data_IF_742699425926
#
_entry.id   IF_742699425926
#
_cell.length_a   1.000
_cell.length_b   1.000
_cell.length_c   1.000
_cell.angle_alpha   90.00
_cell.angle_beta   90.00
_cell.angle_gamma   90.00
#
_symmetry.space_group_name_H-M   'P 1'
#
loop_
_entity.id
_entity.type
_entity.pdbx_description
1 polymer ?
#
# COMPACT_ATOMS: atom_id res chain seq x y z
N UNK A 1 3.70 24.16 43.46
CA UNK A 1 3.40 22.86 43.27
C UNK A 1 2.41 22.47 42.09
N UNK A 2 1.30 23.06 41.78
CA UNK A 2 0.72 23.01 40.74
C UNK A 2 1.28 23.72 39.02
N UNK A 3 2.52 24.26 39.47
CA UNK A 3 3.35 24.91 38.22
C UNK A 3 4.51 23.61 37.77
N UNK A 4 4.95 23.10 38.45
CA UNK A 4 6.01 21.54 38.23
C UNK A 4 5.25 20.60 37.45
N UNK A 5 3.97 20.35 38.26
CA UNK A 5 3.03 19.08 37.57
C UNK A 5 2.62 19.56 36.27
N UNK A 6 1.91 20.68 35.96
CA UNK A 6 1.51 21.10 34.59
C UNK A 6 3.00 21.15 33.77
N UNK A 7 3.97 21.54 33.92
CA UNK A 7 5.42 21.30 33.03
C UNK A 7 5.27 19.77 32.97
N UNK A 8 5.37 19.09 33.68
CA UNK A 8 5.91 17.60 33.90
C UNK A 8 4.79 16.59 32.69
N UNK A 9 3.24 17.06 33.05
CA UNK A 9 2.54 16.46 31.90
C UNK A 9 2.22 16.94 30.51
N UNK A 10 3.02 18.39 30.23
CA UNK A 10 2.69 18.80 29.05
C UNK A 10 3.94 18.55 28.33
N UNK A 11 5.52 18.20 28.97
CA UNK A 11 6.36 17.54 28.32
C UNK A 11 6.33 15.79 28.13
N UNK A 12 5.13 15.79 29.11
CA UNK A 12 4.94 14.17 28.40
C UNK A 12 4.34 13.78 27.85
N UNK A 13 3.02 14.83 27.13
CA UNK A 13 2.50 14.85 26.08
C UNK A 13 3.00 15.04 24.46
N UNK A 14 3.81 16.01 24.64
CA UNK A 14 4.73 16.51 24.18
C UNK A 14 5.63 15.61 23.72
N UNK A 15 6.79 14.39 24.77
CA UNK A 15 7.37 13.29 24.14
C UNK A 15 6.75 12.50 23.50
N UNK A 16 5.36 12.31 24.12
CA UNK A 16 4.10 11.38 23.61
C UNK A 16 3.99 11.37 21.82
N UNK A 17 3.51 12.80 21.87
CA UNK A 17 2.93 13.68 20.69
C UNK A 17 4.21 13.72 19.35
N UNK A 18 5.55 13.73 19.97
CA UNK A 18 6.45 13.61 18.81
C UNK A 18 6.66 11.72 18.38
N UNK A 19 6.88 11.19 19.42
CA UNK A 19 7.11 9.59 18.81
C UNK A 19 5.88 8.74 18.27
N UNK A 20 4.79 9.95 18.60
CA UNK A 20 3.31 9.11 17.65
C UNK A 20 3.38 9.48 16.22
N UNK A 21 3.89 10.88 16.08
CA UNK A 21 4.79 11.68 14.50
C UNK A 21 5.72 10.98 14.07
N UNK A 22 6.71 10.52 14.48
CA UNK A 22 8.01 9.73 14.08
C UNK A 22 7.73 8.39 13.33
N UNK A 23 6.55 7.55 14.46
CA UNK A 23 6.10 6.47 13.99
C UNK A 23 4.42 6.33 13.13
N UNK A 24 3.99 7.52 13.01
CA UNK A 24 3.19 8.06 11.37
C UNK A 24 4.44 7.73 10.47
N UNK A 25 5.17 8.80 10.44
CA UNK A 25 6.15 9.02 9.71
C UNK A 25 6.56 7.84 8.77
N UNK A 26 7.45 7.14 9.86
CA UNK A 26 7.65 5.29 9.63
C UNK A 26 7.18 4.90 9.19
N UNK A 27 6.24 4.25 9.40
CA UNK A 27 4.70 3.68 8.72
C UNK A 27 4.76 3.69 7.14
N UNK A 28 4.00 5.03 7.32
CA UNK A 28 3.65 6.13 5.77
C UNK A 28 5.42 5.21 5.15
N UNK A 29 6.53 5.77 5.31
CA UNK A 29 7.66 5.45 4.55
C UNK A 29 7.42 4.08 4.34
N UNK A 30 7.34 2.95 5.28
CA UNK A 30 8.11 2.17 5.06
C UNK A 30 6.38 1.39 3.96
N UNK A 31 5.29 1.87 3.82
CA UNK A 31 4.02 1.65 3.01
C UNK A 31 4.48 1.43 1.43
N UNK A 32 4.65 3.06 1.74
CA UNK A 32 5.25 3.53 -0.22
C UNK A 32 6.73 2.90 -0.38
N UNK A 33 7.26 2.42 0.34
CA UNK A 33 9.08 1.50 0.14
C UNK A 33 8.40 0.37 -0.26
N UNK A 34 7.13 -0.24 -0.14
CA UNK A 34 7.17 -1.44 -0.14
C UNK A 34 5.95 -1.92 -1.25
N UNK A 35 5.15 -0.77 -1.91
CA UNK A 35 4.36 -0.58 -2.70
C UNK A 35 5.14 -0.91 -4.23
N UNK A 36 5.97 -0.53 -4.91
CA UNK A 36 6.60 -1.53 -5.84
C UNK A 36 8.41 -1.31 -5.51
N UNK A 37 8.75 -2.55 -5.40
CA UNK A 37 9.67 -2.34 -5.36
C UNK A 37 10.74 -3.06 -6.34
N UNK A 38 10.19 -3.06 -7.68
CA UNK A 38 10.59 -3.35 -9.33
C UNK A 38 11.14 -1.92 -9.37
N UNK A 39 12.26 -1.95 -10.79
CA UNK A 39 12.47 -0.69 -11.48
C UNK A 39 13.06 -1.35 -12.71
N UNK A 40 12.84 -0.32 -13.34
CA UNK A 40 13.39 -0.66 -15.04
C UNK A 40 11.92 -1.26 -15.97
N UNK A 41 12.76 -1.31 -17.18
CA UNK A 41 11.63 -2.04 -18.01
C UNK A 41 10.44 -1.08 -17.99
N UNK A 42 10.26 0.52 -18.43
CA UNK A 42 9.41 1.08 -18.27
C UNK A 42 8.40 1.33 -20.14
N UNK A 43 9.01 0.32 -20.95
CA UNK A 43 8.99 1.00 -22.20
C UNK A 43 8.76 -1.14 -22.25
N UNK A 44 7.86 -1.52 -23.73
CA UNK A 44 7.68 -2.71 -24.33
C UNK A 44 8.92 -3.16 -24.82
N UNK A 45 9.16 -4.63 -24.27
CA UNK A 45 7.88 -5.98 -23.63
C UNK A 45 8.22 -5.85 -22.57
N UNK A 46 8.71 -4.54 -21.37
CA UNK A 46 9.02 -4.53 -20.00
C UNK A 46 9.39 -5.54 -19.22
N UNK A 47 10.68 -6.00 -20.18
CA UNK A 47 11.80 -6.69 -20.07
C UNK A 47 12.56 -6.15 -18.91
N UNK A 48 13.96 -6.67 -18.11
CA UNK A 48 14.77 -6.47 -17.72
C UNK A 48 14.68 -5.49 -16.81
N UNK A 49 14.00 -5.57 -15.61
CA UNK A 49 13.32 -4.60 -14.63
C UNK A 49 13.94 -5.71 -13.58
N UNK A 50 14.77 -4.92 -12.38
CA UNK A 50 15.35 -5.62 -11.14
C UNK A 50 14.15 -5.26 -10.16
N UNK A 51 14.44 -5.74 -8.76
CA UNK A 51 13.71 -6.14 -7.73
C UNK A 51 12.53 -7.19 -7.59
N UNK A 52 12.18 -7.05 -6.41
CA UNK A 52 11.19 -8.21 -6.61
C UNK A 52 9.50 -7.89 -6.97
N UNK A 53 8.60 -8.96 -8.01
CA UNK A 53 7.69 -8.31 -8.02
C UNK A 53 6.95 -8.45 -6.95
N UNK A 54 6.15 -7.68 -6.64
CA UNK A 54 4.74 -7.87 -6.04
C UNK A 54 3.97 -9.63 -6.19
N UNK A 55 4.15 -10.32 -5.41
CA UNK A 55 2.87 -11.41 -4.68
C UNK A 55 2.25 -11.38 -4.38
N UNK A 56 1.42 -10.90 -5.63
CA UNK A 56 -0.48 -10.46 -5.16
C UNK A 56 -1.06 -12.12 -5.15
N UNK A 57 -0.37 -13.28 -5.02
CA UNK A 57 -1.11 -14.43 -4.75
C UNK A 57 -1.35 -14.80 -3.27
N UNK A 58 0.34 -13.81 -2.70
CA UNK A 58 0.16 -14.02 -1.02
C UNK A 58 -0.52 -12.57 -0.05
N UNK A 59 -1.33 -11.58 -1.15
CA UNK A 59 -1.98 -10.85 -0.10
C UNK A 59 -3.64 -11.50 0.25
N UNK A 60 -4.14 -10.83 0.72
CA UNK A 60 -5.63 -10.60 1.41
C UNK A 60 -6.58 -10.77 0.06
N UNK A 61 -7.97 -11.19 0.03
CA UNK A 61 -9.24 -11.12 -0.43
C UNK A 61 -9.96 -10.65 0.10
N UNK A 62 -10.51 -9.61 -0.75
CA UNK A 62 -11.64 -8.98 -0.49
C UNK A 62 -12.75 -9.21 -1.17
N UNK A 63 -14.13 -8.57 -1.14
CA UNK A 63 -15.38 -8.66 -2.29
C UNK A 63 -14.91 -7.93 -3.50
N UNK A 64 -13.70 -7.17 -3.85
CA UNK A 64 -13.65 -6.62 -5.00
C UNK A 64 -12.61 -6.73 -5.62
N UNK A 65 -11.80 -7.81 -5.01
CA UNK A 65 -10.19 -7.96 -5.35
C UNK A 65 -9.45 -8.15 -4.03
N UNK A 66 -8.09 -7.92 -4.70
CA UNK A 66 -7.37 -7.93 -4.00
C UNK A 66 -6.78 -6.54 -2.79
N UNK A 67 -6.36 -7.18 -1.64
CA UNK A 67 -5.82 -6.36 -0.74
C UNK A 67 -4.30 -6.40 -0.05
N UNK A 68 -3.25 -5.72 -0.27
CA UNK A 68 -2.36 -5.25 0.60
C UNK A 68 -2.26 -4.63 1.79
N UNK A 69 -1.71 -5.41 2.98
CA UNK A 69 -1.96 -4.70 4.39
C UNK A 69 -0.84 -4.11 4.70
N UNK A 70 -0.85 -2.56 4.81
CA UNK A 70 0.25 -1.78 5.29
C UNK A 70 0.05 -1.45 6.90
N UNK A 71 1.58 -0.69 7.18
CA UNK A 71 1.31 -0.08 8.65
C UNK A 71 -0.04 1.11 8.63
N UNK A 72 0.01 1.46 7.90
CA UNK A 72 -0.76 2.96 8.00
C UNK A 72 -1.78 3.09 6.92
N UNK A 73 -1.13 2.88 5.50
CA UNK A 73 -2.15 2.50 4.09
C UNK A 73 -2.25 1.12 3.61
N UNK A 74 -3.59 0.90 3.50
CA UNK A 74 -3.89 -0.79 3.03
C UNK A 74 -3.51 -0.03 1.58
N UNK A 75 -3.22 -1.48 0.14
CA UNK A 75 -3.22 -1.03 -0.88
C UNK A 75 -4.59 -1.93 -1.55
N UNK A 76 -5.46 -1.17 -2.41
CA UNK A 76 -6.11 -2.20 -2.83
C UNK A 76 -6.06 -2.21 -4.31
N UNK A 77 -6.62 -3.71 -5.01
CA UNK A 77 -6.75 -3.88 -6.42
C UNK A 77 -8.23 -4.41 -6.83
N UNK A 78 -9.16 -3.57 -7.37
CA UNK A 78 -10.05 -4.13 -7.96
C UNK A 78 -9.78 -5.26 -9.37
N UNK A 79 -10.24 -6.38 -8.78
CA UNK A 79 -10.50 -7.47 -9.41
C UNK A 79 -10.93 -7.28 -10.91
N UNK A 80 -12.27 -6.48 -11.37
CA UNK A 80 -12.73 -6.16 -12.45
C UNK A 80 -12.43 -5.30 -13.26
N UNK A 81 -11.85 -3.95 -12.41
CA UNK A 81 -11.55 -2.97 -13.26
C UNK A 81 -10.30 -2.94 -13.24
N UNK A 82 -9.76 -3.43 -12.48
CA UNK A 82 -7.83 -3.11 -12.62
C UNK A 82 -7.57 -1.66 -11.55
N UNK A 83 -8.61 -1.14 -11.32
CA UNK A 83 -8.02 -0.06 -10.25
C UNK A 83 -7.52 -0.40 -9.45
N UNK A 84 -6.51 0.41 -9.11
CA UNK A 84 -5.50 0.69 -7.73
C UNK A 84 -6.13 1.40 -7.29
N UNK A 85 -6.13 1.67 -5.79
CA UNK A 85 -6.69 2.42 -4.34
C UNK A 85 -5.87 2.02 -3.36
N UNK A 86 -6.35 3.16 -3.03
CA UNK A 86 -5.28 3.38 -1.45
C UNK A 86 -6.53 3.51 0.19
N UNK A 87 -6.37 2.14 1.05
CA UNK A 87 -7.04 2.93 2.01
C UNK A 87 -6.50 3.10 3.15
N UNK A 88 -7.31 4.57 3.87
CA UNK A 88 -6.26 4.94 4.93
C UNK A 88 -7.92 5.29 6.40
N UNK A 89 -7.53 4.77 7.13
CA UNK A 89 -8.61 4.75 8.41
C UNK A 89 -10.30 4.14 7.90
N UNK A 90 -10.27 3.69 6.79
CA UNK A 90 -11.30 2.84 5.87
C UNK A 90 -12.10 3.67 5.39
N UNK A 91 -11.45 4.74 4.95
CA UNK A 91 -11.62 5.17 3.49
C UNK A 91 -10.67 4.94 2.48
N UNK A 92 -11.10 4.22 1.63
CA UNK A 92 -10.84 4.10 0.49
C UNK A 92 -10.75 5.36 -0.46
N UNK A 93 -10.05 5.53 -1.30
CA UNK A 93 -9.63 6.56 -2.63
C UNK A 93 -9.02 5.88 -3.30
N UNK A 94 -9.93 6.09 -4.80
CA UNK A 94 -9.02 5.23 -6.19
C UNK A 94 -8.11 6.30 -6.75
N UNK A 95 -7.25 5.63 -7.55
CA UNK A 95 -5.84 6.61 -7.70
C UNK A 95 -5.87 6.25 -9.06
N UNK A 96 -5.59 5.33 -9.81
CA UNK A 96 -5.54 4.71 -11.09
C UNK A 96 -5.54 3.08 -11.71
N UNK A 97 -5.75 3.31 -12.84
CA UNK A 97 -5.96 1.83 -13.03
C UNK A 97 -4.39 1.23 -13.44
N UNK A 98 -4.27 -0.21 -13.33
CA UNK A 98 -2.72 -0.55 -13.30
C UNK A 98 -2.33 -0.04 -14.50
N UNK A 99 -1.01 -0.28 -14.89
CA UNK A 99 -0.23 0.37 -16.09
C UNK A 99 0.20 -0.99 -17.20
N UNK A 100 0.46 -1.51 -18.13
CA UNK A 100 0.35 -2.36 -18.78
C UNK A 100 1.90 -2.85 -18.04
N UNK A 101 2.74 -2.28 -17.87
CA UNK A 101 4.01 -2.91 -17.29
C UNK A 101 3.93 -3.69 -16.31
N UNK A 102 2.91 -3.11 -15.14
CA UNK A 102 2.45 -3.77 -13.80
C UNK A 102 1.95 -5.03 -14.21
N UNK A 103 0.94 -4.82 -14.96
CA UNK A 103 0.23 -6.26 -15.49
C UNK A 103 1.28 -6.81 -15.92
N UNK A 104 2.26 -6.97 -16.67
CA UNK A 104 2.85 -7.90 -17.43
C UNK A 104 4.08 -8.51 -16.15
N UNK A 105 4.85 -7.65 -15.38
CA UNK A 105 5.73 -7.52 -14.43
C UNK A 105 5.20 -8.22 -13.14
N UNK A 106 3.64 -8.33 -12.36
CA UNK A 106 3.69 -8.44 -11.76
C UNK A 106 2.23 -9.19 -11.37
N UNK A 107 1.91 -9.86 -13.01
CA UNK A 107 0.71 -10.74 -13.01
C UNK A 107 -0.52 -10.37 -11.72
N UNK A 108 -0.90 -9.43 -11.81
CA UNK A 108 -2.06 -9.11 -11.03
C UNK A 108 -3.56 -9.99 -11.35
N UNK A 109 -3.53 -10.15 -13.31
CA UNK A 109 -4.65 -10.78 -13.27
C UNK A 109 -5.20 -12.05 -12.99
N UNK A 110 -3.59 -12.65 -13.12
CA UNK A 110 -3.60 -14.06 -12.94
C UNK A 110 -4.21 -14.45 -11.31
N UNK A 111 -3.77 -13.23 -10.31
CA UNK A 111 -3.50 -13.50 -9.13
C UNK A 111 -5.25 -13.49 -8.79
N UNK A 112 -5.98 -12.41 -9.69
CA UNK A 112 -7.52 -12.49 -9.60
C UNK A 112 -8.33 -13.38 -10.16
N UNK A 113 -7.47 -14.06 -11.44
CA UNK A 113 -8.25 -15.29 -12.23
C UNK A 113 -8.46 -16.45 -10.97
N UNK A 114 -6.84 -16.94 -10.40
CA UNK A 114 -7.18 -17.61 -9.48
C UNK A 114 -8.10 -17.88 -7.88
N UNK A 115 -8.37 -16.47 -8.00
CA UNK A 115 -9.60 -15.89 -6.83
C UNK A 115 -11.09 -16.30 -7.11
N UNK A 116 -11.16 -16.58 -8.82
CA UNK A 116 -12.37 -16.63 -9.42
C UNK A 116 -12.74 -15.43 -9.31
N UNK A 117 -12.29 -13.97 -9.87
CA UNK A 117 -12.58 -13.16 -10.45
C UNK A 117 -12.63 -13.08 -12.11
N UNK A 118 -13.14 -12.26 -12.81
CA UNK A 118 -12.74 -12.10 -13.98
C UNK A 118 -12.66 -10.59 -14.43
N UNK A 119 -11.35 -10.22 -14.64
CA UNK A 119 -11.09 -9.07 -14.74
C UNK A 119 -10.75 -8.75 -16.13
N UNK A 120 -11.21 -7.15 -16.80
CA UNK A 120 -11.74 -7.15 -17.89
C UNK A 120 -10.61 -5.57 -18.00
N UNK A 121 -9.22 -5.82 -17.64
CA UNK A 121 -7.81 -4.74 -17.53
C UNK A 121 -6.83 -5.52 -18.02
#
# INVERSE_FOLDING_TARGET
MTTTIKKIMMVGFMIFGMVMFLLLIIGLYLDISRFDETSGGYEPPYENYSGDPIDFSALDESNEGIVGRGYVINFHLNCTTGMIGFELYGQKIDYRVVSERAIVVHQPREACMERGFSPDF
#
